data_IF_218540207463
#
_entry.id   IF_218540207463
#
_cell.length_a   1.000
_cell.length_b   1.000
_cell.length_c   1.000
_cell.angle_alpha   90.00
_cell.angle_beta   90.00
_cell.angle_gamma   90.00
#
_symmetry.space_group_name_H-M   'P 1'
#
loop_
_entity.id
_entity.type
_entity.pdbx_description
1 polymer ?
#
# COMPACT_ATOMS: atom_id res chain seq x y z
N UNK A 1 -2.58 16.24 48.94
CA UNK A 1 -1.85 15.53 48.12
C UNK A 1 -3.18 15.19 47.10
N UNK A 2 -3.20 15.59 45.84
CA UNK A 2 -4.24 15.05 44.89
C UNK A 2 -3.87 14.39 44.04
N UNK A 3 -3.73 13.14 44.08
CA UNK A 3 -3.15 12.19 42.73
C UNK A 3 -4.13 12.65 41.49
N UNK A 4 -3.96 13.08 40.54
CA UNK A 4 -4.66 13.30 39.40
C UNK A 4 -4.20 11.35 38.14
N UNK A 5 -5.40 10.89 38.56
CA UNK A 5 -5.47 9.94 37.72
C UNK A 5 -5.23 10.40 36.23
N UNK A 6 -4.49 10.39 35.70
CA UNK A 6 -4.20 10.31 34.04
C UNK A 6 -5.20 9.38 33.28
N UNK A 7 -6.52 9.12 32.99
CA UNK A 7 -7.28 8.80 32.13
C UNK A 7 -6.26 8.34 30.95
N UNK A 8 -5.73 7.82 30.75
CA UNK A 8 -5.02 7.13 29.52
C UNK A 8 -5.93 6.43 28.51
N UNK A 9 -6.85 7.15 28.10
CA UNK A 9 -7.59 6.47 27.32
C UNK A 9 -6.41 5.41 26.06
N UNK A 10 -7.01 4.56 26.32
CA UNK A 10 -6.46 3.18 25.98
C UNK A 10 -7.55 2.84 24.50
N UNK A 11 -6.68 3.57 23.31
CA UNK A 11 -7.76 3.50 22.02
C UNK A 11 -7.40 2.08 21.70
N UNK A 12 -8.22 1.13 21.86
CA UNK A 12 -7.39 -0.11 21.98
C UNK A 12 -9.65 -0.86 21.84
N UNK A 13 -9.59 -1.06 20.42
CA UNK A 13 -10.74 -1.57 20.09
C UNK A 13 -12.12 -1.30 19.89
N UNK A 14 -11.78 -0.18 19.43
CA UNK A 14 -13.14 1.04 18.48
C UNK A 14 -13.18 -0.32 17.42
N UNK A 15 -14.57 -0.82 17.15
CA UNK A 15 -14.67 -1.43 15.84
C UNK A 15 -14.55 -0.26 14.95
N UNK A 16 -14.07 -0.67 13.27
CA UNK A 16 -14.12 0.07 12.42
C UNK A 16 -14.95 1.04 11.91
N UNK A 17 -14.65 2.32 12.59
CA UNK A 17 -15.34 3.37 12.40
C UNK A 17 -15.18 4.27 10.96
N UNK A 18 -16.09 3.61 10.64
CA UNK A 18 -16.85 4.42 9.67
C UNK A 18 -16.89 5.95 9.57
N UNK A 19 -15.73 6.51 9.18
CA UNK A 19 -15.87 8.78 9.40
C UNK A 19 -17.47 8.58 8.75
N UNK A 20 -18.05 9.81 8.94
CA UNK A 20 -18.77 10.70 7.96
C UNK A 20 -18.12 11.33 6.85
N UNK A 21 -18.46 10.69 5.83
CA UNK A 21 -18.04 11.33 4.42
C UNK A 21 -18.34 12.90 4.26
N UNK A 22 -19.48 13.20 4.23
CA UNK A 22 -20.30 14.58 4.18
C UNK A 22 -19.07 15.34 4.91
N UNK A 23 -18.91 15.08 6.49
CA UNK A 23 -18.02 16.05 7.18
C UNK A 23 -16.98 16.05 7.15
N UNK A 24 -16.43 14.55 6.46
CA UNK A 24 -15.04 14.90 6.26
C UNK A 24 -14.54 15.62 4.94
N UNK A 25 -15.11 15.54 4.12
CA UNK A 25 -15.19 16.45 2.39
C UNK A 25 -15.68 17.83 2.89
N UNK A 26 -16.27 18.46 3.88
CA UNK A 26 -16.46 19.94 4.33
C UNK A 26 -15.07 20.09 5.01
N UNK A 27 -14.58 19.19 6.31
CA UNK A 27 -12.99 19.63 6.65
C UNK A 27 -11.87 19.33 5.95
N UNK A 28 -11.74 18.52 5.02
CA UNK A 28 -10.63 18.91 3.94
C UNK A 28 -10.67 20.00 3.24
N UNK A 29 -11.84 20.49 2.64
CA UNK A 29 -12.39 21.99 1.94
C UNK A 29 -12.07 23.24 2.77
N UNK A 30 -12.54 22.99 3.91
CA UNK A 30 -12.22 24.61 5.01
C UNK A 30 -10.89 24.59 5.26
N UNK A 31 -9.89 23.05 6.04
CA UNK A 31 -8.74 23.56 6.46
C UNK A 31 -7.45 22.71 5.51
N UNK A 32 -7.95 22.07 4.23
CA UNK A 32 -6.71 21.82 3.68
C UNK A 32 -6.69 22.29 1.98
N UNK A 33 -6.94 23.52 1.45
CA UNK A 33 -7.06 24.26 1.14
C UNK A 33 -5.76 24.32 0.07
N UNK A 34 -4.64 24.05 0.39
CA UNK A 34 -3.77 23.98 0.04
C UNK A 34 -3.04 22.12 -0.86
N UNK A 35 -3.90 21.26 -0.13
CA UNK A 35 -3.79 20.09 -0.46
C UNK A 35 -4.16 19.93 -2.02
N UNK A 36 -2.76 19.39 -2.69
CA UNK A 36 -3.14 19.05 -4.33
C UNK A 36 -4.41 17.50 -4.11
N UNK A 37 -5.22 17.27 -5.18
CA UNK A 37 -5.94 16.21 -5.30
C UNK A 37 -4.86 14.84 -5.41
N UNK A 38 -3.42 15.10 -6.29
CA UNK A 38 -3.05 14.23 -6.89
C UNK A 38 -2.06 13.33 -5.26
N UNK A 39 -1.61 14.33 -4.15
CA UNK A 39 -1.13 13.94 -3.28
C UNK A 39 -2.40 14.08 -1.89
N UNK A 40 -3.55 14.18 -2.01
CA UNK A 40 -4.40 13.65 -0.66
C UNK A 40 -5.03 12.53 -1.00
N UNK A 41 -5.05 12.03 -2.35
CA UNK A 41 -5.37 10.68 -2.95
C UNK A 41 -4.14 9.51 -3.41
N UNK A 42 -3.30 10.16 -2.68
CA UNK A 42 -2.49 9.20 -3.00
C UNK A 42 -2.21 7.69 -2.00
N UNK A 43 -2.11 6.93 -2.54
CA UNK A 43 -2.08 5.98 -1.44
C UNK A 43 -1.22 5.30 -0.95
N UNK A 44 0.07 5.52 -1.58
CA UNK A 44 1.50 5.38 -1.12
C UNK A 44 2.19 6.33 -0.29
N UNK A 45 1.92 7.86 -0.23
CA UNK A 45 1.94 8.56 0.81
C UNK A 45 1.10 8.11 2.17
N UNK A 46 -0.44 7.75 1.99
CA UNK A 46 -1.06 7.52 3.12
C UNK A 46 -0.64 6.17 3.72
N UNK A 47 -0.26 5.31 3.09
CA UNK A 47 0.46 4.11 3.37
C UNK A 47 1.69 3.76 4.55
N UNK A 48 2.78 5.06 3.99
CA UNK A 48 4.23 5.70 4.02
C UNK A 48 3.94 5.67 5.44
N UNK A 49 2.88 6.76 5.74
CA UNK A 49 2.59 7.06 6.95
C UNK A 49 1.87 6.36 7.93
N UNK A 50 1.27 5.83 7.88
CA UNK A 50 0.01 4.92 8.45
C UNK A 50 -0.94 6.08 8.91
N UNK A 51 -2.24 5.27 8.70
CA UNK A 51 -3.23 5.97 9.19
C UNK A 51 -3.95 6.41 10.60
N UNK A 52 -3.21 5.89 11.49
CA UNK A 52 -2.81 5.94 13.04
C UNK A 52 -1.54 6.99 13.35
N UNK A 53 -1.18 7.46 12.57
CA UNK A 53 -0.03 8.82 12.89
C UNK A 53 -0.66 9.59 12.15
N UNK A 54 -1.58 9.87 10.75
CA UNK A 54 -2.15 10.71 10.75
C UNK A 54 -3.63 10.78 11.34
N UNK A 55 -4.55 10.45 12.01
CA UNK A 55 -5.34 10.39 13.34
C UNK A 55 -4.17 11.08 14.37
N UNK A 56 -3.69 10.89 14.77
CA UNK A 56 -3.15 11.75 15.99
C UNK A 56 -2.46 13.18 15.81
N UNK A 57 -2.12 12.60 13.93
CA UNK A 57 -1.42 14.05 13.68
C UNK A 57 -2.68 15.10 13.81
N UNK A 58 -3.90 14.47 13.11
CA UNK A 58 -4.75 15.84 13.08
C UNK A 58 -5.47 16.16 14.55
N UNK A 59 -5.20 15.07 15.79
CA UNK A 59 -5.59 15.83 17.07
C UNK A 59 -5.11 16.54 17.09
N UNK A 60 -3.88 17.11 16.82
CA UNK A 60 -2.69 18.08 17.40
C UNK A 60 -2.91 19.14 16.33
N UNK A 61 -3.97 19.24 15.80
CA UNK A 61 -3.74 20.14 14.37
C UNK A 61 -2.64 20.19 13.40
N UNK A 62 -1.79 18.92 13.19
CA UNK A 62 -0.76 18.64 12.02
C UNK A 62 -0.96 17.64 10.90
N UNK A 63 -0.95 18.16 10.01
CA UNK A 63 -1.05 17.66 8.40
C UNK A 63 0.69 17.05 8.27
N UNK A 64 0.15 15.59 7.91
CA UNK A 64 1.24 14.92 7.39
C UNK A 64 0.83 13.91 6.38
N UNK A 65 1.64 13.58 5.31
CA UNK A 65 1.52 13.12 4.26
C UNK A 65 0.74 13.68 3.38
N UNK A 66 -1.02 12.70 3.08
CA UNK A 66 -1.58 13.55 2.12
C UNK A 66 -2.26 14.57 2.82
N UNK A 67 -1.90 15.24 3.92
CA UNK A 67 -2.51 16.33 4.80
C UNK A 67 -1.53 17.33 4.94
N UNK A 68 -0.53 17.14 4.36
CA UNK A 68 0.88 18.45 4.58
C UNK A 68 0.43 19.96 4.33
N UNK A 69 -0.78 19.81 3.90
CA UNK A 69 -1.36 21.44 3.76
C UNK A 69 -2.25 21.72 4.89
N UNK A 70 -2.36 20.96 6.06
CA UNK A 70 -3.10 21.27 6.92
C UNK A 70 -2.95 22.69 7.44
N UNK A 71 -4.16 23.75 8.20
CA UNK A 71 -4.05 25.02 8.18
C UNK A 71 -3.72 25.07 10.03
N UNK A 72 -3.63 23.69 10.64
CA UNK A 72 -3.58 24.14 11.98
C UNK A 72 -4.80 23.34 12.68
N UNK A 73 -5.98 23.43 12.25
CA UNK A 73 -6.89 22.84 13.22
C UNK A 73 -7.24 21.90 14.02
N UNK A 74 -6.83 21.80 15.73
CA UNK A 74 -7.15 20.42 15.81
C UNK A 74 -8.29 19.74 15.76
N UNK A 75 -8.23 18.42 15.44
CA UNK A 75 -9.84 17.83 15.28
C UNK A 75 -10.43 16.69 16.21
N UNK A 76 -11.23 16.59 16.78
CA UNK A 76 -11.44 15.33 17.58
C UNK A 76 -11.42 14.14 16.76
N UNK A 77 -11.20 13.14 17.89
CA UNK A 77 -11.00 11.56 17.04
C UNK A 77 -11.64 11.38 15.93
N UNK A 78 -13.65 11.52 16.20
CA UNK A 78 -14.01 11.21 15.10
C UNK A 78 -14.07 12.47 13.62
N UNK A 79 -13.78 13.76 13.84
CA UNK A 79 -13.75 14.31 13.48
C UNK A 79 -12.15 13.83 12.05
N UNK A 80 -11.52 13.43 12.73
CA UNK A 80 -10.13 12.54 11.83
C UNK A 80 -10.84 11.59 11.42
N UNK A 81 -11.54 10.67 11.74
CA UNK A 81 -12.16 9.83 11.21
C UNK A 81 -12.90 10.03 9.80
N UNK A 82 -13.58 11.07 9.96
CA UNK A 82 -14.36 11.10 8.98
C UNK A 82 -13.31 12.26 7.78
N UNK A 83 -12.51 12.97 8.11
CA UNK A 83 -11.27 13.32 7.10
C UNK A 83 -10.76 12.15 6.66
N UNK A 84 -10.33 10.89 7.49
CA UNK A 84 -9.56 9.86 6.35
C UNK A 84 -10.82 8.89 5.73
N UNK A 85 -11.64 9.14 6.15
CA UNK A 85 -12.88 8.31 5.02
C UNK A 85 -13.12 9.31 3.76
N UNK A 86 -12.88 10.76 3.64
CA UNK A 86 -12.95 11.24 2.80
C UNK A 86 -11.77 10.70 1.83
N UNK A 87 -10.73 11.10 2.33
CA UNK A 87 -9.24 10.17 1.64
C UNK A 87 -9.77 8.97 1.06
N UNK A 88 -9.89 8.18 2.13
CA UNK A 88 -9.94 6.73 1.41
C UNK A 88 -10.98 6.51 0.71
N UNK A 89 -12.14 7.48 0.09
CA UNK A 89 -13.49 7.08 -0.57
C UNK A 89 -12.73 7.47 -1.97
N UNK A 90 -11.93 8.35 -2.23
CA UNK A 90 -11.24 8.48 -3.38
C UNK A 90 -9.77 7.71 -3.42
N UNK A 91 -8.99 7.08 -2.69
CA UNK A 91 -7.62 6.07 -2.84
C UNK A 91 -7.70 4.70 -2.92
N UNK A 92 -6.65 3.97 -2.95
CA UNK A 92 -6.52 2.72 -2.89
C UNK A 92 -5.95 2.34 -1.39
N UNK A 93 -6.82 1.73 -0.75
CA UNK A 93 -6.59 1.10 0.70
C UNK A 93 -6.10 -0.14 0.79
N UNK A 94 -5.45 -0.66 1.28
CA UNK A 94 -5.00 -2.26 1.34
C UNK A 94 -6.09 -3.06 1.51
N UNK A 95 -6.80 -2.65 2.39
CA UNK A 95 -8.24 -3.46 2.28
C UNK A 95 -8.95 -3.82 1.07
N UNK A 96 -8.83 -2.35 0.34
CA UNK A 96 -9.70 -2.76 -1.16
C UNK A 96 -9.16 -4.15 -1.67
N UNK A 97 -7.94 -4.16 -1.61
CA UNK A 97 -6.78 -5.03 -2.46
C UNK A 97 -7.13 -6.36 -1.76
N UNK A 98 -6.59 -6.60 -0.19
CA UNK A 98 -6.65 -8.04 0.64
C UNK A 98 -7.70 -7.14 1.37
N UNK A 99 -9.06 -8.21 1.64
CA UNK A 99 -10.24 -8.02 2.55
C UNK A 99 -9.69 -8.60 3.77
N UNK A 100 -9.85 -7.64 4.92
CA UNK A 100 -9.10 -8.69 6.24
C UNK A 100 -7.56 -7.52 7.07
N UNK A 101 -6.98 -6.95 6.24
CA UNK A 101 -5.97 -6.40 6.35
C UNK A 101 -5.86 -5.86 7.74
N UNK A 102 -4.85 -6.16 8.54
CA UNK A 102 -4.92 -5.52 9.59
C UNK A 102 -3.58 -4.76 9.90
N UNK A 103 -2.51 -5.02 9.65
CA UNK A 103 -0.55 -5.31 9.59
C UNK A 103 -0.50 -4.87 8.06
N UNK A 104 0.54 -3.89 8.10
CA UNK A 104 1.20 -4.03 7.15
C UNK A 104 3.02 -3.64 6.93
N UNK A 105 3.52 -3.91 6.38
CA UNK A 105 5.52 -3.17 6.65
C UNK A 105 5.84 -3.38 4.97
N UNK A 106 6.33 -2.03 4.61
CA UNK A 106 6.44 -1.71 3.31
C UNK A 106 7.97 -2.06 3.34
N UNK A 107 8.41 -3.08 2.10
CA UNK A 107 9.91 -3.15 1.81
C UNK A 107 10.26 -2.32 0.30
N UNK A 108 11.83 -1.84 -0.03
CA UNK A 108 12.36 -1.47 -1.20
C UNK A 108 13.23 -2.58 -1.25
N UNK A 109 13.14 -3.58 -1.72
CA UNK A 109 13.76 -4.97 -1.82
C UNK A 109 14.82 -4.43 -3.75
N UNK A 110 15.81 -4.30 -3.71
CA UNK A 110 16.41 -4.25 -5.17
C UNK A 110 16.49 -5.28 -5.96
N UNK A 111 16.41 -5.43 -7.07
CA UNK A 111 16.60 -6.51 -7.81
C UNK A 111 17.84 -6.43 -8.47
N UNK A 112 18.45 -7.75 -8.09
CA UNK A 112 19.93 -7.94 -8.41
C UNK A 112 19.79 -7.98 -9.96
N UNK A 113 21.31 -7.91 -10.79
CA UNK A 113 22.01 -7.74 -11.67
C UNK A 113 20.81 -8.99 -12.95
N UNK A 114 21.01 -10.22 -12.32
CA UNK A 114 20.18 -11.84 -12.90
C UNK A 114 18.67 -10.94 -13.31
N UNK A 115 17.92 -10.63 -12.02
CA UNK A 115 16.59 -10.15 -11.78
C UNK A 115 16.55 -9.13 -13.44
N UNK A 116 17.25 -7.78 -13.26
CA UNK A 116 16.66 -7.14 -14.18
C UNK A 116 17.31 -7.84 -15.40
N UNK A 117 18.00 -8.47 -15.73
CA UNK A 117 18.23 -9.86 -16.59
C UNK A 117 17.19 -10.13 -17.47
N UNK A 118 16.38 -10.68 -16.37
CA UNK A 118 15.03 -11.63 -16.74
C UNK A 118 14.14 -10.49 -17.24
N UNK A 119 13.93 -9.11 -16.53
CA UNK A 119 13.01 -8.30 -17.25
C UNK A 119 13.00 -7.75 -18.85
N UNK A 120 14.71 -7.58 -18.96
CA UNK A 120 14.34 -7.24 -20.41
C UNK A 120 14.66 -8.57 -21.38
N UNK A 121 15.43 -9.45 -21.09
CA UNK A 121 15.66 -10.66 -21.60
C UNK A 121 13.93 -11.59 -21.77
N UNK A 122 13.23 -12.03 -20.40
CA UNK A 122 12.48 -13.17 -20.91
C UNK A 122 11.25 -12.33 -20.32
N UNK A 123 11.29 -11.72 -20.02
CA UNK A 123 9.38 -10.77 -19.50
C UNK A 123 9.49 -9.72 -20.68
N UNK A 124 10.56 -9.26 -21.31
CA UNK A 124 10.05 -8.30 -22.43
C UNK A 124 9.74 -7.00 -21.92
N UNK A 125 9.74 -6.30 -20.87
CA UNK A 125 9.05 -5.30 -19.99
C UNK A 125 10.01 -4.18 -20.15
N UNK A 126 11.06 -4.05 -20.17
CA UNK A 126 12.30 -3.10 -21.02
C UNK A 126 13.00 -3.60 -21.96
N UNK A 127 13.23 -2.52 -23.24
CA UNK A 127 14.00 -2.40 -24.22
C UNK A 127 15.47 -2.96 -24.12
N UNK A 128 15.84 -2.13 -23.18
CA UNK A 128 17.30 -3.17 -22.51
C UNK A 128 17.64 -3.37 -21.29
N UNK A 129 18.70 -3.49 -20.43
CA UNK A 129 18.46 -4.22 -19.09
C UNK A 129 18.25 -2.74 -18.10
N UNK A 130 17.16 -2.61 -17.87
CA UNK A 130 16.65 -1.64 -16.72
C UNK A 130 18.63 -1.14 -15.52
N UNK A 131 17.95 -0.05 -15.51
CA UNK A 131 19.07 0.39 -14.35
C UNK A 131 18.34 0.34 -13.10
N UNK A 132 18.91 0.38 -11.88
CA UNK A 132 18.30 -0.54 -10.46
C UNK A 132 17.15 0.72 -10.07
N UNK A 133 17.31 2.00 -10.65
CA UNK A 133 16.16 3.06 -10.54
C UNK A 133 14.65 2.97 -10.85
N UNK A 134 14.96 2.22 -12.12
CA UNK A 134 13.71 1.75 -13.07
C UNK A 134 13.17 0.77 -12.85
N UNK A 135 13.31 -0.15 -11.69
CA UNK A 135 13.09 -1.36 -11.12
C UNK A 135 12.94 -1.55 -9.68
N UNK A 136 13.46 0.04 -8.97
CA UNK A 136 12.94 0.16 -7.76
C UNK A 136 12.21 0.78 -7.23
N UNK A 137 11.39 0.24 -5.91
CA UNK A 137 9.94 0.95 -5.58
C UNK A 137 9.79 -0.67 -4.06
N UNK A 138 8.02 0.00 -3.63
CA UNK A 138 7.63 -0.62 -2.41
C UNK A 138 6.54 -1.87 -3.11
N UNK A 139 7.14 -2.48 -1.93
CA UNK A 139 6.07 -4.02 -2.07
C UNK A 139 5.97 -3.43 -0.36
N UNK A 140 4.65 -4.37 -0.02
CA UNK A 140 3.87 -3.90 0.83
C UNK A 140 3.68 -5.99 1.12
N UNK A 141 4.47 -6.16 2.47
CA UNK A 141 3.64 -7.37 2.95
C UNK A 141 2.34 -7.06 3.75
N UNK A 142 1.55 -7.93 3.94
CA UNK A 142 0.37 -7.81 4.60
C UNK A 142 -0.26 -9.12 5.50
N UNK A 143 -0.57 -8.76 6.70
CA UNK A 143 -1.07 -9.49 7.90
C UNK A 143 -2.68 -9.54 7.91
N UNK A 144 -3.03 -10.54 8.23
CA UNK A 144 -4.54 -10.59 8.55
C UNK A 144 -4.84 -11.50 10.01
N UNK A 145 -4.98 -10.62 10.64
CA UNK A 145 -4.69 -10.64 12.45
C UNK A 145 -6.41 -11.05 12.76
N UNK A 146 -6.75 -11.78 13.19
CA UNK A 146 -8.67 -12.36 13.70
C UNK A 146 -8.63 -11.27 14.95
N UNK A 147 -7.57 -10.95 15.52
CA UNK A 147 -7.49 -10.54 17.02
C UNK A 147 -7.66 -8.95 16.97
N UNK A 148 -6.90 -8.45 15.77
CA UNK A 148 -6.74 -6.47 15.72
C UNK A 148 -7.72 -6.49 15.47
N UNK A 149 -8.35 -4.96 16.08
CA UNK A 149 -9.45 -4.12 15.50
C UNK A 149 -8.89 -2.96 14.96
N UNK A 150 -9.88 -2.18 14.05
CA UNK A 150 -9.57 -0.66 14.08
C UNK A 150 -8.81 -0.67 12.99
N UNK A 151 -7.75 0.75 12.87
CA UNK A 151 -7.09 1.13 11.52
C UNK A 151 -6.02 -0.04 10.74
N UNK A 152 -5.58 -0.43 10.27
CA UNK A 152 -4.05 -0.78 9.54
C UNK A 152 -3.36 -0.11 9.95
N UNK A 153 -2.53 -0.93 10.97
CA UNK A 153 -1.06 -0.64 11.63
C UNK A 153 0.33 -0.76 10.75
N UNK A 154 0.93 0.06 10.59
CA UNK A 154 2.16 0.24 9.60
C UNK A 154 3.25 -0.38 10.55
N UNK A 155 3.81 -1.36 10.37
CA UNK A 155 4.96 -1.86 11.08
C UNK A 155 6.79 -1.99 10.12
N UNK A 156 6.53 -0.98 9.51
CA UNK A 156 7.92 -0.69 8.36
C UNK A 156 8.63 -0.26 9.32
N UNK A 157 9.91 -0.57 9.25
CA UNK A 157 11.28 -0.11 9.98
C UNK A 157 11.51 -1.07 11.45
N UNK A 158 10.17 -1.69 11.90
CA UNK A 158 10.05 -2.25 13.42
C UNK A 158 10.57 -3.75 12.77
N UNK A 159 11.58 -4.18 12.85
CA UNK A 159 11.92 -5.65 12.04
C UNK A 159 11.15 -6.84 13.29
N UNK A 160 11.61 -6.34 14.40
CA UNK A 160 11.36 -7.12 15.44
C UNK A 160 9.48 -7.36 15.21
N UNK A 161 8.57 -6.47 15.26
CA UNK A 161 7.43 -6.18 15.39
C UNK A 161 6.42 -6.85 14.32
N UNK A 162 7.19 -7.05 12.68
CA UNK A 162 6.88 -7.53 12.14
C UNK A 162 7.51 -9.20 11.83
N UNK A 163 8.23 -9.56 12.37
CA UNK A 163 9.20 -10.86 12.75
C UNK A 163 7.96 -11.34 13.83
N UNK A 164 7.84 -10.93 14.68
CA UNK A 164 6.87 -11.63 15.60
C UNK A 164 5.38 -12.09 15.11
N UNK A 165 5.61 -11.49 13.82
CA UNK A 165 3.72 -11.66 13.22
C UNK A 165 3.83 -13.07 12.26
N UNK A 166 3.18 -13.94 12.64
CA UNK A 166 3.16 -15.74 12.41
C UNK A 166 2.98 -15.43 11.15
N UNK A 167 3.73 -16.32 10.51
CA UNK A 167 3.94 -16.26 9.22
C UNK A 167 2.44 -17.29 8.65
N UNK A 168 1.92 -17.76 9.42
CA UNK A 168 0.43 -18.42 9.10
C UNK A 168 -0.50 -17.17 8.67
N UNK A 169 0.05 -15.76 9.45
CA UNK A 169 -1.34 -14.71 9.07
C UNK A 169 -1.03 -13.80 7.54
N UNK A 170 0.37 -14.29 7.37
CA UNK A 170 0.62 -13.44 5.79
C UNK A 170 -0.25 -13.74 5.14
N UNK A 171 -1.14 -12.61 4.62
CA UNK A 171 -2.24 -12.23 3.78
C UNK A 171 -1.90 -12.12 2.16
N UNK A 172 -0.76 -11.49 1.89
CA UNK A 172 -0.44 -11.74 0.19
C UNK A 172 0.70 -10.39 0.51
N UNK A 173 1.07 -9.95 -0.76
CA UNK A 173 2.00 -8.83 -1.42
C UNK A 173 0.79 -7.81 -1.54
N UNK A 174 1.47 -6.40 -1.87
CA UNK A 174 0.57 -5.22 -2.58
C UNK A 174 1.65 -4.39 -2.95
N UNK A 175 1.51 -3.98 -4.45
CA UNK A 175 2.28 -3.19 -4.78
C UNK A 175 1.20 -1.93 -4.98
N UNK A 176 1.69 -0.50 -4.96
CA UNK A 176 0.94 0.70 -5.13
C UNK A 176 1.83 1.38 -6.30
N UNK A 177 1.96 1.78 -7.12
CA UNK A 177 2.35 2.92 -8.38
C UNK A 177 1.36 3.55 -9.08
N UNK A 178 2.01 4.60 -9.01
CA UNK A 178 1.63 6.25 -10.08
C UNK A 178 2.13 5.69 -11.65
N UNK A 179 0.84 5.33 -12.16
CA UNK A 179 0.65 5.40 -13.57
C UNK A 179 0.64 6.56 -14.62
N UNK A 180 0.61 6.73 -16.01
CA UNK A 180 0.22 7.93 -16.73
C UNK A 180 -1.04 6.50 -17.70
N UNK A 181 -2.19 7.30 -17.80
CA UNK A 181 -3.30 7.22 -18.79
C UNK A 181 -3.86 8.25 -19.90
N UNK A 182 -2.96 7.84 -20.79
CA UNK A 182 -2.83 8.94 -21.94
C UNK A 182 -2.29 10.87 -20.85
N UNK A 183 -3.28 11.75 -20.73
CA UNK A 183 -2.92 13.19 -20.26
C UNK A 183 -3.27 12.98 -18.59
N UNK A 184 -3.95 11.34 -18.43
CA UNK A 184 -4.22 11.53 -16.63
C UNK A 184 -3.06 10.35 -15.70
N UNK A 185 -2.99 11.18 -14.47
CA UNK A 185 -2.75 10.28 -13.66
C UNK A 185 -3.57 9.65 -13.19
N UNK A 186 -2.87 7.95 -12.59
CA UNK A 186 -4.12 7.14 -12.27
C UNK A 186 -3.12 5.84 -10.83
N UNK A 187 -3.65 5.99 -9.99
CA UNK A 187 -3.01 5.41 -9.01
C UNK A 187 -3.48 3.93 -9.42
N UNK A 188 -2.75 2.67 -9.30
CA UNK A 188 -2.23 1.79 -9.44
C UNK A 188 -2.65 0.03 -8.33
N UNK A 189 -3.26 -0.19 -7.61
CA UNK A 189 -2.82 -1.29 -6.70
C UNK A 189 -3.07 -2.33 -7.34
N UNK A 190 -2.13 -3.49 -6.88
CA UNK A 190 -2.07 -4.65 -7.21
C UNK A 190 -1.58 -5.60 -5.93
N UNK A 191 -2.78 -6.47 -6.10
CA UNK A 191 -2.39 -7.68 -4.72
C UNK A 191 -1.90 -9.15 -5.29
N UNK A 192 -1.00 -9.84 -4.53
CA UNK A 192 -0.37 -10.90 -5.29
C UNK A 192 -0.35 -11.79 -3.96
N UNK A 193 -0.77 -13.19 -4.32
CA UNK A 193 -0.35 -13.95 -3.39
C UNK A 193 0.66 -14.60 -3.29
N UNK A 194 0.78 -14.83 -1.71
CA UNK A 194 2.11 -15.33 -1.44
C UNK A 194 2.32 -16.76 -1.68
N UNK A 195 1.43 -17.42 -1.79
CA UNK A 195 1.46 -18.76 -2.20
C UNK A 195 2.16 -19.48 -3.93
N UNK A 196 1.43 -18.91 -4.39
CA UNK A 196 0.88 -18.86 -5.81
C UNK A 196 1.69 -17.71 -7.13
N UNK A 197 2.46 -16.51 -6.02
CA UNK A 197 2.44 -15.44 -6.78
C UNK A 197 1.54 -14.73 -8.21
N UNK A 198 0.30 -14.91 -7.55
CA UNK A 198 -0.59 -14.86 -8.89
C UNK A 198 -1.20 -13.48 -8.08
N UNK A 199 -1.70 -12.38 -9.33
CA UNK A 199 -2.79 -11.58 -8.72
C UNK A 199 -4.08 -11.96 -8.85
N UNK A 200 -4.21 -11.57 -7.32
CA UNK A 200 -5.41 -11.71 -6.39
C UNK A 200 -6.43 -10.21 -6.75
N UNK A 201 -5.98 -9.29 -7.05
CA UNK A 201 -6.85 -8.45 -7.20
C UNK A 201 -6.01 -7.50 -7.61
N UNK A 202 -6.32 -6.76 -8.43
CA UNK A 202 -6.05 -5.31 -8.93
C UNK A 202 -7.46 -3.96 -8.71
N UNK A 203 -6.83 -2.90 -8.25
CA UNK A 203 -7.52 -1.34 -8.28
C UNK A 203 -7.34 -0.55 -9.11
N UNK A 204 -7.32 -0.02 -9.52
CA UNK A 204 -7.20 1.68 -10.34
C UNK A 204 -7.70 2.77 -10.09
N UNK A 205 -7.71 4.34 -9.65
CA UNK A 205 -8.22 4.99 -9.22
C UNK A 205 -7.70 6.33 -9.76
N UNK A 206 -8.50 7.21 -10.64
CA UNK A 206 -7.76 8.47 -10.84
C UNK A 206 -7.23 9.26 -9.90
N UNK A 207 -6.20 10.17 -10.14
CA UNK A 207 -5.23 10.65 -9.05
C UNK A 207 -6.04 11.99 -8.66
N UNK A 208 -6.09 12.58 -9.79
CA UNK A 208 -7.63 13.66 -9.61
C UNK A 208 -8.86 13.26 -8.79
N UNK A 209 -8.91 12.39 -7.93
CA UNK A 209 -10.15 11.76 -7.16
C UNK A 209 -11.38 11.36 -7.90
N UNK A 210 -11.37 11.77 -9.43
CA UNK A 210 -13.28 11.84 -10.00
C UNK A 210 -13.36 10.68 -10.67
N UNK A 211 -14.24 10.06 -10.19
CA UNK A 211 -15.07 8.52 -10.48
C UNK A 211 -15.47 8.78 -11.99
N UNK A 212 -14.43 8.21 -12.65
CA UNK A 212 -14.92 8.04 -14.21
C UNK A 212 -13.55 7.50 -14.98
N UNK A 213 -12.83 6.01 -15.32
CA UNK A 213 -12.41 5.64 -16.12
C UNK A 213 -12.82 4.31 -16.94
N UNK A 214 -13.15 3.87 -17.69
CA UNK A 214 -13.48 2.33 -18.19
C UNK A 214 -12.11 1.73 -17.64
N UNK A 215 -11.18 2.14 -17.73
CA UNK A 215 -9.81 0.99 -17.35
C UNK A 215 -9.97 0.87 -15.87
N UNK A 216 -10.57 1.56 -14.70
CA UNK A 216 -11.47 0.91 -13.46
C UNK A 216 -12.13 -0.13 -13.50
N UNK A 217 -12.87 -0.36 -14.34
CA UNK A 217 -13.70 -1.49 -14.49
C UNK A 217 -13.07 -2.66 -15.48
N UNK A 218 -12.24 -2.37 -16.50
CA UNK A 218 -11.15 -3.48 -16.72
C UNK A 218 -10.20 -4.31 -15.93
N UNK A 219 -9.37 -3.44 -14.99
CA UNK A 219 -8.75 -4.04 -13.97
C UNK A 219 -9.35 -4.36 -13.19
N UNK A 220 -10.26 -4.62 -12.70
CA UNK A 220 -11.26 -5.18 -11.77
C UNK A 220 -11.50 -6.25 -12.27
N UNK A 221 -12.08 -6.86 -13.36
CA UNK A 221 -12.56 -7.76 -14.11
C UNK A 221 -11.53 -8.80 -15.06
N UNK A 222 -10.38 -7.79 -15.26
CA UNK A 222 -9.41 -8.56 -16.27
C UNK A 222 -8.18 -9.61 -15.64
N UNK A 223 -7.66 -8.95 -14.58
CA UNK A 223 -6.39 -9.23 -14.47
C UNK A 223 -6.41 -10.26 -13.19
N UNK A 224 -7.77 -10.86 -12.35
CA UNK A 224 -7.51 -11.30 -11.04
C UNK A 224 -7.02 -12.80 -11.42
N UNK A 225 -6.43 -13.63 -10.98
CA UNK A 225 -6.19 -15.65 -11.02
C UNK A 225 -4.75 -14.83 -11.94
N UNK A 226 -4.24 -13.73 -12.58
CA UNK A 226 -3.68 -14.33 -13.71
C UNK A 226 -1.94 -13.51 -12.97
N UNK A 227 -1.19 -14.31 -14.10
CA UNK A 227 0.47 -13.71 -14.04
C UNK A 227 0.69 -15.07 -12.67
N UNK A 228 1.82 -15.43 -13.05
CA UNK A 228 2.42 -16.22 -12.00
C UNK A 228 4.03 -16.50 -11.99
N UNK A 229 4.77 -16.08 -11.10
CA UNK A 229 6.26 -16.00 -11.37
C UNK A 229 7.15 -17.08 -11.93
N UNK A 230 6.87 -17.98 -12.30
CA UNK A 230 7.45 -19.13 -13.28
C UNK A 230 6.95 -18.66 -14.67
N UNK A 231 5.86 -18.18 -14.83
CA UNK A 231 5.53 -17.90 -16.14
C UNK A 231 4.45 -16.74 -16.63
N UNK A 232 5.87 -15.65 -16.62
CA UNK A 232 5.69 -13.98 -16.97
C UNK A 232 4.72 -13.71 -18.79
N UNK A 233 5.47 -14.46 -19.54
CA UNK A 233 5.06 -14.35 -20.90
C UNK A 233 3.52 -14.99 -21.29
N UNK A 234 2.92 -15.85 -20.01
CA UNK A 234 1.55 -16.26 -20.21
C UNK A 234 0.08 -14.82 -19.70
N UNK A 235 1.09 -13.79 -19.11
CA UNK A 235 -0.01 -12.46 -18.10
C UNK A 235 -0.99 -12.04 -19.58
N UNK A 236 -1.91 -12.17 -19.16
CA UNK A 236 -2.91 -11.53 -20.03
C UNK A 236 -4.33 -11.24 -19.51
N UNK A 237 -4.25 -9.96 -19.39
CA UNK A 237 -5.38 -9.53 -18.33
C UNK A 237 -6.87 -9.28 -19.82
N UNK A 238 -7.64 -10.30 -19.45
CA UNK A 238 -9.37 -9.68 -19.93
C UNK A 238 -9.54 -8.39 -20.24
N UNK A 239 -8.82 -7.96 -21.31
CA UNK A 239 -9.20 -6.20 -21.48
C UNK A 239 -8.17 -5.65 -22.18
N UNK A 240 -8.58 -4.97 -23.23
CA UNK A 240 -7.31 -4.20 -24.39
C UNK A 240 -7.07 -2.95 -23.52
N UNK A 241 -7.29 -3.04 -22.45
CA UNK A 241 -7.07 -1.54 -21.92
C UNK A 241 -5.80 -0.63 -21.16
N UNK A 242 -5.84 0.28 -22.37
CA UNK A 242 -4.56 1.48 -21.63
C UNK A 242 -3.56 1.30 -20.41
N UNK A 243 -4.30 0.57 -19.29
CA UNK A 243 -4.18 0.03 -18.10
C UNK A 243 -3.14 -1.10 -17.96
N UNK A 244 -3.63 -2.14 -19.07
CA UNK A 244 -3.01 -3.92 -18.91
C UNK A 244 -1.75 -3.69 -19.07
N UNK A 245 -1.00 -3.03 -19.69
CA UNK A 245 0.53 -2.87 -20.03
C UNK A 245 1.00 -2.48 -18.97
N UNK A 246 0.61 -1.73 -18.06
CA UNK A 246 1.06 -0.93 -16.99
C UNK A 246 1.19 -2.14 -15.56
N UNK A 247 -0.15 -2.67 -15.81
CA UNK A 247 -0.26 -3.54 -14.70
C UNK A 247 0.82 -4.40 -14.83
N UNK A 248 0.40 -5.59 -16.08
CA UNK A 248 1.66 -6.10 -16.40
C UNK A 248 3.61 -5.24 -15.99
N UNK A 249 3.20 -4.65 -16.29
CA UNK A 249 5.02 -4.11 -15.77
C UNK A 249 4.83 -3.79 -14.41
N UNK A 250 3.94 -3.37 -13.79
CA UNK A 250 4.45 -3.03 -11.80
C UNK A 250 3.78 -4.64 -11.59
N UNK A 251 3.72 -5.50 -11.84
CA UNK A 251 3.35 -7.05 -11.31
C UNK A 251 4.82 -7.78 -11.50
N UNK A 252 5.12 -7.72 -12.75
CA UNK A 252 6.55 -8.15 -13.30
C UNK A 252 7.48 -7.63 -12.29
N UNK A 253 7.83 -6.23 -12.31
CA UNK A 253 8.86 -6.29 -11.79
C UNK A 253 8.87 -6.36 -10.03
N UNK A 254 7.38 -6.07 -9.39
CA UNK A 254 7.47 -6.61 -8.18
C UNK A 254 7.22 -8.11 -7.93
N UNK A 255 7.40 -8.89 -8.93
CA UNK A 255 7.64 -10.25 -9.01
C UNK A 255 8.78 -10.57 -8.62
N UNK A 256 10.09 -9.89 -9.12
CA UNK A 256 11.04 -9.62 -9.03
C UNK A 256 11.76 -9.29 -7.66
N UNK A 257 11.16 -8.38 -6.86
CA UNK A 257 11.23 -7.82 -5.77
C UNK A 257 11.20 -8.41 -4.53
N UNK A 258 9.56 -9.17 -5.01
CA UNK A 258 8.97 -9.90 -3.50
C UNK A 258 10.16 -11.00 -3.70
N UNK A 259 10.81 -11.29 -4.57
CA UNK A 259 11.60 -12.58 -4.66
C UNK A 259 13.47 -12.00 -4.23
N UNK A 260 13.37 -10.86 -4.40
CA UNK A 260 14.92 -10.20 -3.86
C UNK A 260 14.70 -10.47 -2.43
N UNK A 261 13.47 -9.47 -2.06
CA UNK A 261 12.87 -10.00 -0.35
C UNK A 261 12.98 -11.26 -0.19
N UNK A 262 12.44 -12.13 -0.54
CA UNK A 262 12.15 -13.79 0.63
C UNK A 262 13.75 -14.32 0.54
N UNK A 263 14.42 -14.13 -0.20
CA UNK A 263 15.80 -14.44 -0.45
C UNK A 263 16.41 -14.56 0.26
N UNK A 264 16.47 -12.58 0.70
CA UNK A 264 17.29 -12.26 1.86
C UNK A 264 16.75 -12.66 2.56
N UNK A 265 15.92 -12.86 3.04
CA UNK A 265 15.03 -13.22 4.30
C UNK A 265 15.70 -14.58 5.27
N UNK A 266 15.48 -15.41 3.39
CA UNK A 266 15.98 -16.55 3.81
C UNK A 266 17.36 -16.98 4.20
N UNK A 267 18.58 -15.66 3.78
CA UNK A 267 19.96 -15.85 4.03
C UNK A 267 19.99 -15.39 5.07
N UNK A 268 19.31 -14.35 5.70
CA UNK A 268 19.21 -14.10 7.39
C UNK A 268 18.53 -14.40 8.41
N UNK A 269 18.01 -15.63 8.22
CA UNK A 269 17.60 -16.62 9.02
C UNK A 269 19.09 -17.56 9.13
N UNK A 270 19.51 -17.80 8.02
CA UNK A 270 20.67 -18.71 7.88
C UNK A 270 22.06 -18.18 9.05
N UNK A 271 22.00 -16.92 8.69
CA UNK A 271 23.14 -16.27 9.81
C UNK A 271 22.69 -15.80 10.89
N UNK A 272 21.90 -16.34 11.62
CA UNK A 272 21.09 -15.80 12.66
C UNK A 272 21.62 -16.51 13.51
N UNK A 273 21.87 -18.27 13.00
CA UNK A 273 22.10 -19.13 14.09
C UNK A 273 23.91 -19.13 14.16
N UNK A 274 24.86 -18.86 13.59
CA UNK A 274 26.03 -18.85 13.51
C UNK A 274 26.85 -17.48 14.63
N UNK A 275 26.13 -16.97 15.13
CA UNK A 275 26.77 -15.91 15.58
C UNK A 275 26.55 -15.83 17.20
N UNK A 276 26.51 -16.82 17.80
CA UNK A 276 26.59 -17.48 19.53
C UNK A 276 27.48 -18.41 19.55
N UNK A 277 28.53 -18.23 19.36
CA UNK A 277 29.80 -19.00 19.95
C UNK A 277 31.46 -18.66 19.48
N UNK A 278 31.64 -17.31 20.17
CA UNK A 278 33.08 -16.47 20.35
C UNK A 278 32.97 -15.44 21.03
#
# INVERSE_FOLDING_TARGET
MSLAFAATIVVAGLPMQTGDLPNGTRLVASHCKSCKAEVLFDPIRLNDVGERKVIKALARGKGIGPLEGWDGRRLSALEAWDVLTYIRSRSITLRDLIPGVTHFAAFEPEPNEYARQRLYKQAKVFSSSPKPEEVKGKVILTWTDPEARGPVRNLTGNRVAYEDMDQKHRSGWIILRQVEEGKRQVFLGVAIDIKDTKIIAAKAVPADGKKSSSAMRAVARGCKNKGRRDNYRRFSCNGSGRLAKPIFKAFIIASEQIYAYEYEEHRSDFTSGLADDE
#
